data_IF_079581865767
#
_entry.id   IF_079581865767
#
_cell.length_a   1.000
_cell.length_b   1.000
_cell.length_c   1.000
_cell.angle_alpha   90.00
_cell.angle_beta   90.00
_cell.angle_gamma   90.00
#
_symmetry.space_group_name_H-M   'P 1'
#
loop_
_entity.id
_entity.type
_entity.pdbx_description
1 polymer ?
#
# COMPACT_ATOMS: atom_id res chain seq x y z
N UNK A 1 -13.20 -5.46 3.33
CA UNK A 1 -12.10 -5.39 3.60
C UNK A 1 -11.58 -5.29 1.84
N UNK A 2 -10.74 -4.42 1.33
CA UNK A 2 -9.53 -4.13 0.37
C UNK A 2 -8.41 -4.59 0.39
N UNK A 3 -7.26 -5.06 0.00
CA UNK A 3 -6.44 -5.16 -0.97
C UNK A 3 -5.79 -4.07 -1.84
N UNK A 4 -5.00 -3.19 -1.86
CA UNK A 4 -4.20 -2.17 -2.78
C UNK A 4 -3.28 -2.27 -3.46
N UNK A 5 -2.69 -2.99 -4.05
CA UNK A 5 -0.81 -2.82 -4.42
C UNK A 5 -0.54 -1.62 -5.12
N UNK A 6 0.02 -0.75 -4.31
CA UNK A 6 0.45 0.43 -4.87
C UNK A 6 1.51 0.43 -5.57
N UNK A 7 2.60 1.23 -6.22
CA UNK A 7 3.74 1.24 -6.20
C UNK A 7 4.68 2.07 -5.59
N UNK A 8 5.49 2.31 -4.68
CA UNK A 8 6.15 3.01 -3.60
C UNK A 8 6.98 4.24 -4.73
N UNK A 9 6.92 5.11 -3.56
CA UNK A 9 7.51 6.54 -4.16
C UNK A 9 9.02 6.09 -4.05
N UNK A 10 10.25 5.95 -5.17
CA UNK A 10 11.64 6.09 -4.94
C UNK A 10 11.87 7.23 -4.47
N UNK A 11 13.30 7.12 -3.60
CA UNK A 11 13.88 7.89 -2.92
C UNK A 11 14.78 8.89 -3.67
N UNK A 12 14.36 10.20 -3.67
CA UNK A 12 14.96 11.11 -4.15
C UNK A 12 13.63 11.76 -5.35
N UNK A 13 12.37 11.04 -5.35
CA UNK A 13 11.18 11.11 -5.95
C UNK A 13 11.09 10.09 -7.72
N UNK A 14 10.00 10.72 -8.54
CA UNK A 14 9.83 10.20 -9.45
C UNK A 14 9.66 11.21 -10.24
N UNK A 15 9.13 10.94 -11.86
CA UNK A 15 8.73 12.12 -12.59
C UNK A 15 8.67 13.18 -12.41
N UNK A 16 7.78 13.29 -11.24
CA UNK A 16 7.66 14.85 -10.94
C UNK A 16 8.68 15.65 -10.26
N UNK A 17 9.71 15.08 -9.57
CA UNK A 17 10.66 15.46 -9.02
C UNK A 17 12.22 15.57 -10.54
N UNK A 18 12.24 14.33 -11.05
CA UNK A 18 13.39 14.20 -11.60
C UNK A 18 13.07 14.01 -13.33
N UNK A 19 11.50 14.64 -13.53
CA UNK A 19 11.86 14.19 -15.04
C UNK A 19 11.16 12.72 -15.54
N UNK A 20 10.98 12.58 -16.87
CA UNK A 20 10.53 11.60 -17.32
C UNK A 20 11.71 10.31 -17.76
N UNK A 21 12.53 10.67 -17.91
CA UNK A 21 13.70 9.37 -17.90
C UNK A 21 14.12 9.40 -17.02
N UNK A 22 14.87 10.22 -16.31
CA UNK A 22 15.44 10.02 -15.01
C UNK A 22 14.58 8.62 -14.14
N UNK A 23 13.38 9.50 -14.02
CA UNK A 23 12.33 9.14 -12.89
C UNK A 23 12.06 7.82 -13.31
N UNK A 24 11.83 7.22 -14.72
CA UNK A 24 11.45 5.70 -15.07
C UNK A 24 12.99 5.16 -14.89
N UNK A 25 14.26 5.98 -15.05
CA UNK A 25 15.05 5.07 -14.12
C UNK A 25 15.15 5.05 -12.85
N UNK A 26 14.80 5.94 -12.16
CA UNK A 26 14.59 5.56 -10.37
C UNK A 26 13.77 4.67 -10.12
N UNK A 27 12.70 4.53 -11.03
CA UNK A 27 11.58 3.62 -10.49
C UNK A 27 11.83 2.25 -10.09
N UNK A 28 12.68 1.40 -10.85
CA UNK A 28 13.12 -0.04 -10.81
C UNK A 28 12.97 -0.48 -9.23
N UNK A 29 13.49 0.47 -8.26
CA UNK A 29 14.00 -0.06 -7.04
C UNK A 29 12.56 0.11 -6.36
N UNK A 30 12.08 0.77 -6.56
CA UNK A 30 10.84 1.40 -5.37
C UNK A 30 9.93 0.19 -4.84
N UNK A 31 9.79 -1.01 -5.24
CA UNK A 31 8.92 -2.34 -5.28
C UNK A 31 7.62 -1.49 -5.20
N UNK A 32 6.44 -2.32 -4.49
CA UNK A 32 5.33 -2.36 -3.92
C UNK A 32 5.01 -2.65 -2.73
N UNK A 33 4.12 -1.22 -2.17
CA UNK A 33 3.33 -1.63 -0.98
C UNK A 33 2.08 -1.91 -0.76
N UNK A 34 1.35 -2.98 -0.42
CA UNK A 34 -0.19 -3.39 0.01
C UNK A 34 -0.65 -2.71 1.19
N UNK A 35 -2.00 -2.05 0.56
CA UNK A 35 -2.50 -1.14 2.03
C UNK A 35 -3.91 -2.08 2.06
N UNK A 36 -3.54 -2.75 3.47
CA UNK A 36 -4.97 -3.46 3.65
C UNK A 36 -5.78 -2.20 4.15
N UNK A 37 -7.44 -2.19 3.78
CA UNK A 37 -8.29 -1.22 4.34
C UNK A 37 -9.70 -2.31 4.60
N UNK A 38 -9.96 -1.69 6.17
CA UNK A 38 -11.34 -2.02 6.47
C UNK A 38 -12.06 -0.86 6.59
N UNK A 39 -13.95 -1.03 6.16
CA UNK A 39 -14.29 0.25 6.52
C UNK A 39 -15.67 -0.71 7.35
N UNK A 40 -15.50 -0.21 8.40
CA UNK A 40 -16.75 -0.63 9.08
C UNK A 40 -18.09 0.12 9.15
N UNK A 41 -19.40 -0.82 8.74
CA UNK A 41 -20.61 -0.24 8.04
C UNK A 41 -21.64 0.19 9.09
N UNK A 42 -21.02 0.08 10.82
CA UNK A 42 -22.08 0.68 11.16
C UNK A 42 -21.53 1.91 12.07
N UNK A 43 -20.28 2.19 12.13
CA UNK A 43 -19.30 3.51 13.21
C UNK A 43 -19.40 4.28 11.83
N UNK A 44 -19.14 4.03 10.02
CA UNK A 44 -17.78 4.47 9.03
C UNK A 44 -16.71 4.64 9.32
N UNK A 45 -16.20 3.94 10.35
CA UNK A 45 -14.49 4.33 10.72
C UNK A 45 -13.68 2.94 9.29
N UNK A 46 -12.70 3.95 8.87
CA UNK A 46 -11.68 3.08 8.31
C UNK A 46 -10.75 3.08 8.48
N UNK A 47 -10.15 1.66 9.21
CA UNK A 47 -8.45 1.49 8.99
C UNK A 47 -7.71 0.77 8.27
N UNK A 48 -6.38 1.54 7.88
CA UNK A 48 -5.82 0.89 6.86
C UNK A 48 -4.46 0.66 7.43
N UNK A 49 -3.55 -0.68 7.01
CA UNK A 49 -2.14 -0.87 7.25
C UNK A 49 -1.67 -0.79 6.14
N UNK A 50 -0.19 -0.54 5.67
CA UNK A 50 1.01 -0.89 4.74
C UNK A 50 1.42 -2.11 5.46
N UNK A 51 1.54 -3.28 3.94
CA UNK A 51 2.15 -4.76 4.36
C UNK A 51 3.29 -4.73 3.20
N UNK A 52 3.88 -6.26 3.47
CA UNK A 52 4.92 -6.02 2.37
C UNK A 52 4.24 -7.08 1.19
N UNK A 53 3.16 -7.85 1.52
CA UNK A 53 2.15 -8.62 0.59
C UNK A 53 0.92 -8.73 0.38
N UNK A 54 0.05 -9.51 -0.51
CA UNK A 54 -1.43 -9.04 -0.53
C UNK A 54 -1.85 -11.03 -0.24
N UNK A 55 -0.93 -11.48 0.50
CA UNK A 55 -0.83 -13.33 0.79
C UNK A 55 -2.14 -13.53 1.49
N UNK A 56 -2.75 -14.16 1.91
CA UNK A 56 -3.39 -14.96 2.48
C UNK A 56 -3.40 -14.70 4.30
N UNK A 57 -2.51 -14.95 4.34
CA UNK A 57 -1.89 -15.14 5.67
C UNK A 57 -1.65 -13.76 6.47
N UNK A 58 -0.89 -13.17 5.98
CA UNK A 58 -0.84 -11.24 5.97
C UNK A 58 -2.28 -10.64 6.07
N UNK A 59 -3.55 -11.13 5.05
CA UNK A 59 -4.83 -10.61 5.22
C UNK A 59 -5.49 -11.37 6.81
N UNK A 60 -5.04 -12.51 6.74
CA UNK A 60 -5.95 -12.86 8.43
C UNK A 60 -5.33 -12.42 9.54
N UNK A 61 -3.74 -11.72 9.11
CA UNK A 61 -3.55 -11.28 10.35
C UNK A 61 -4.00 -9.96 10.70
N UNK A 62 -4.14 -9.00 9.45
CA UNK A 62 -4.86 -7.88 9.87
C UNK A 62 -6.13 -7.89 9.82
N UNK A 63 -6.90 -8.77 9.89
CA UNK A 63 -8.67 -9.38 10.04
C UNK A 63 -8.48 -9.21 11.59
N UNK A 64 -7.29 -9.97 12.38
CA UNK A 64 -7.82 -10.50 13.66
C UNK A 64 -7.28 -8.83 14.63
N UNK A 65 -6.62 -8.11 13.78
CA UNK A 65 -6.13 -6.63 14.25
C UNK A 65 -7.61 -5.82 13.98
N UNK A 66 -8.57 -5.65 13.16
CA UNK A 66 -9.41 -4.66 12.65
C UNK A 66 -10.68 -5.36 13.54
N UNK A 67 -10.60 -6.47 14.40
CA UNK A 67 -12.40 -6.98 15.16
C UNK A 67 -12.37 -5.73 15.76
N UNK A 68 -13.29 -5.00 15.83
CA UNK A 68 -14.19 -4.43 16.68
C UNK A 68 -15.22 -5.06 17.47
#
# INVERSE_FOLDING_TARGET
MDIKKLGNIPDGGAHKVLGRQAGRKNRSKAGYGYLHTAVDDHSRLAYSEIHTDEKKETATAFGGRVIV
#
